data_IF_113804402181
#
_entry.id   IF_113804402181
#
_cell.length_a   1.000
_cell.length_b   1.000
_cell.length_c   1.000
_cell.angle_alpha   90.00
_cell.angle_beta   90.00
_cell.angle_gamma   90.00
#
_symmetry.space_group_name_H-M   'P 1'
#
loop_
_entity.id
_entity.type
_entity.pdbx_description
1 polymer ?
#
# COMPACT_ATOMS: atom_id res chain seq x y z
N UNK A 1 43.03 28.03 45.69
CA UNK A 1 41.95 27.63 45.92
C UNK A 1 41.40 27.76 44.47
N UNK A 2 41.76 26.66 43.67
CA UNK A 2 41.50 26.71 41.95
C UNK A 2 40.39 25.97 41.82
N UNK A 3 39.20 26.68 41.39
CA UNK A 3 37.91 25.80 40.82
C UNK A 3 37.98 25.56 39.31
N UNK A 4 38.23 24.33 39.35
CA UNK A 4 38.26 23.65 37.93
C UNK A 4 36.49 23.89 37.02
N UNK A 5 36.83 24.51 36.54
CA UNK A 5 35.34 24.76 35.39
C UNK A 5 35.10 23.33 34.78
N UNK A 6 34.51 22.28 35.07
CA UNK A 6 34.33 21.39 34.45
C UNK A 6 33.69 21.77 33.56
N UNK A 7 33.48 21.95 32.31
CA UNK A 7 32.78 22.28 30.95
C UNK A 7 32.52 21.39 30.50
N UNK A 8 31.00 20.71 30.94
CA UNK A 8 30.68 19.80 30.51
C UNK A 8 29.88 20.08 29.18
N UNK A 9 30.66 19.53 28.17
CA UNK A 9 29.78 19.35 26.57
C UNK A 9 29.09 18.42 26.67
N UNK A 10 27.78 18.95 26.57
CA UNK A 10 26.55 18.65 26.12
C UNK A 10 26.89 18.35 24.59
N UNK A 11 27.22 17.51 24.08
CA UNK A 11 26.90 16.66 23.07
C UNK A 11 25.37 16.38 22.58
N UNK A 12 24.27 17.19 21.69
CA UNK A 12 23.37 17.02 21.12
C UNK A 12 23.53 15.66 20.42
N UNK A 13 23.09 14.48 20.86
CA UNK A 13 22.27 13.71 20.25
C UNK A 13 21.67 13.87 19.29
N UNK A 14 21.99 14.12 17.95
CA UNK A 14 20.81 14.06 16.45
C UNK A 14 20.59 12.53 16.34
N UNK A 15 19.10 12.45 16.81
CA UNK A 15 18.41 11.17 16.28
C UNK A 15 18.01 11.93 14.91
N UNK A 16 18.84 11.29 13.90
CA UNK A 16 18.27 11.26 13.00
C UNK A 16 17.16 10.06 12.68
N UNK A 17 16.05 10.67 12.75
CA UNK A 17 14.74 9.97 12.81
C UNK A 17 14.55 9.76 11.39
N UNK A 18 15.45 8.26 10.73
CA UNK A 18 14.80 7.75 9.58
C UNK A 18 13.49 7.70 9.36
N UNK A 19 13.21 8.45 8.28
CA UNK A 19 11.69 8.57 8.11
C UNK A 19 11.36 6.97 7.45
N UNK A 20 10.50 5.76 8.30
CA UNK A 20 10.29 4.68 7.54
C UNK A 20 9.12 4.67 6.91
N UNK A 21 8.33 5.98 6.30
CA UNK A 21 7.06 5.96 5.98
C UNK A 21 6.92 5.91 4.48
N UNK A 22 6.05 5.12 3.90
CA UNK A 22 6.09 4.81 2.67
C UNK A 22 5.04 5.13 1.82
N UNK A 23 4.84 5.34 0.82
CA UNK A 23 3.81 5.91 0.04
C UNK A 23 3.40 4.83 -0.74
N UNK A 24 1.51 4.36 -0.87
CA UNK A 24 1.51 3.57 -1.51
C UNK A 24 0.61 4.06 -2.97
N UNK A 25 1.31 4.26 -3.99
CA UNK A 25 1.03 5.17 -5.39
C UNK A 25 0.20 4.32 -6.04
N UNK A 26 -0.93 4.33 -6.49
CA UNK A 26 -1.78 3.53 -7.73
C UNK A 26 -1.99 4.53 -8.44
N UNK A 27 -1.57 3.70 -10.18
CA UNK A 27 -1.45 4.87 -11.13
C UNK A 27 -2.80 3.48 -12.32
N UNK A 28 -4.49 4.28 -12.51
CA UNK A 28 -5.19 3.68 -13.55
C UNK A 28 -4.79 3.75 -14.90
N UNK A 29 -4.85 2.91 -15.46
CA UNK A 29 -4.06 3.41 -16.85
C UNK A 29 -5.82 3.07 -17.06
N UNK A 30 -5.72 4.18 -18.65
CA UNK A 30 -7.12 4.04 -19.30
C UNK A 30 -8.04 2.68 -19.74
N UNK A 31 -9.42 2.40 -19.68
CA UNK A 31 -9.99 1.02 -20.35
C UNK A 31 -9.44 -0.22 -19.67
N UNK A 32 -9.29 0.35 -18.17
CA UNK A 32 -8.86 -0.48 -17.09
C UNK A 32 -9.96 -1.20 -16.84
N UNK A 33 -10.90 -1.01 -16.61
CA UNK A 33 -12.57 -1.05 -16.07
C UNK A 33 -13.43 -0.84 -17.13
N UNK A 34 -13.96 -1.46 -18.06
CA UNK A 34 -15.11 -1.25 -18.72
C UNK A 34 -15.80 -1.72 -18.20
N UNK A 35 -17.31 -1.40 -18.37
CA UNK A 35 -18.88 -2.22 -18.18
C UNK A 35 -19.12 -2.53 -19.15
N UNK A 36 -20.54 -3.46 -19.07
CA UNK A 36 -21.29 -3.85 -20.12
C UNK A 36 -21.44 -3.56 -21.08
N UNK A 37 -21.08 -2.04 -21.31
CA UNK A 37 -21.44 -0.49 -22.31
C UNK A 37 -20.40 -0.29 -22.46
N UNK A 38 -19.08 -0.48 -22.15
CA UNK A 38 -17.61 -0.45 -22.66
C UNK A 38 -17.94 0.87 -21.87
N UNK A 39 -18.33 1.35 -21.36
CA UNK A 39 -17.40 2.53 -20.85
C UNK A 39 -16.25 2.64 -19.72
N UNK A 40 -15.08 3.12 -19.60
CA UNK A 40 -14.22 3.15 -18.60
C UNK A 40 -14.79 3.69 -17.43
N UNK A 41 -15.02 3.10 -16.74
CA UNK A 41 -15.89 3.65 -15.61
C UNK A 41 -14.46 3.52 -14.01
N UNK A 42 -14.89 4.57 -13.02
CA UNK A 42 -13.48 4.11 -12.09
C UNK A 42 -13.28 3.14 -11.37
N UNK A 43 -12.91 2.75 -11.27
CA UNK A 43 -12.08 1.28 -10.47
C UNK A 43 -12.55 1.71 -9.10
N UNK A 44 -12.60 0.22 -7.88
CA UNK A 44 -12.76 0.41 -6.52
C UNK A 44 -11.43 -0.12 -6.04
N UNK A 45 -10.13 -0.08 -5.51
CA UNK A 45 -8.95 -0.60 -5.13
C UNK A 45 -9.17 -0.82 -3.02
N UNK A 46 -9.00 -2.07 -2.62
CA UNK A 46 -9.08 -1.99 -1.51
C UNK A 46 -7.43 -2.70 -0.82
N UNK A 47 -6.96 -1.30 -0.39
CA UNK A 47 -5.79 -1.48 0.57
C UNK A 47 -5.46 -2.29 2.06
N UNK A 48 -5.26 -3.25 1.82
CA UNK A 48 -4.51 -3.76 3.15
C UNK A 48 -3.83 -3.62 3.71
N UNK A 49 -3.22 -3.36 5.19
CA UNK A 49 -1.98 -2.96 5.65
C UNK A 49 -1.97 -4.59 6.84
N UNK A 50 -0.70 -5.44 6.27
CA UNK A 50 -0.76 -6.65 6.46
C UNK A 50 0.50 -7.03 7.50
N UNK A 51 -0.06 -8.02 8.52
CA UNK A 51 1.33 -8.52 9.64
C UNK A 51 1.96 -9.54 8.62
N UNK A 52 1.01 -10.76 7.67
CA UNK A 52 1.22 -11.54 7.03
C UNK A 52 0.40 -12.02 5.78
N UNK A 53 0.92 -12.45 4.65
CA UNK A 53 0.20 -12.44 3.40
C UNK A 53 -0.80 -13.80 3.02
N UNK A 54 -0.21 -14.66 4.10
CA UNK A 54 -0.65 -16.21 3.87
C UNK A 54 -2.29 -15.99 3.43
N UNK A 55 -3.11 -15.34 4.65
CA UNK A 55 -4.48 -15.53 4.43
C UNK A 55 -5.02 -14.99 3.42
N UNK A 56 -4.02 -13.63 2.84
CA UNK A 56 -4.56 -12.67 1.81
C UNK A 56 -4.45 -13.22 1.04
N UNK A 57 -3.18 -14.29 0.21
CA UNK A 57 -2.91 -14.79 -1.11
C UNK A 57 -4.35 -15.79 -0.84
N UNK A 58 -4.77 -17.20 0.07
CA UNK A 58 -5.84 -17.89 0.19
C UNK A 58 -7.54 -17.27 -0.11
N UNK A 59 -7.29 -16.19 0.28
CA UNK A 59 -8.35 -16.12 0.40
C UNK A 59 -9.18 -15.39 -1.39
N UNK A 60 -10.29 -15.84 -1.33
CA UNK A 60 -11.16 -15.22 -2.69
C UNK A 60 -11.42 -13.95 -2.41
N UNK A 61 -11.76 -13.48 -3.67
CA UNK A 61 -11.76 -11.76 -3.81
C UNK A 61 -13.60 -11.66 -2.90
N UNK A 62 -14.19 -12.37 -3.31
CA UNK A 62 -15.19 -11.92 -2.36
C UNK A 62 -15.35 -11.79 -0.51
N UNK A 63 -14.44 -12.86 -0.54
CA UNK A 63 -14.52 -13.19 1.10
C UNK A 63 -13.96 -11.86 1.42
N UNK A 64 -12.39 -11.33 0.95
CA UNK A 64 -11.44 -9.93 1.22
C UNK A 64 -12.27 -8.78 1.05
N UNK A 65 -13.41 -8.99 -0.45
CA UNK A 65 -14.33 -7.40 -0.13
C UNK A 65 -15.21 -7.54 0.42
N UNK A 66 -15.95 -8.57 1.41
CA UNK A 66 -17.30 -8.63 2.52
C UNK A 66 -16.79 -8.88 3.63
N UNK A 67 -15.94 -9.90 3.69
CA UNK A 67 -15.71 -10.38 5.13
C UNK A 67 -14.49 -10.76 5.77
N UNK A 68 -13.44 -9.28 5.15
CA UNK A 68 -11.85 -9.04 5.60
C UNK A 68 -11.76 -8.96 7.01
N UNK A 69 -12.50 -9.05 7.94
CA UNK A 69 -12.31 -9.29 9.26
C UNK A 69 -11.84 -10.65 9.57
N UNK A 70 -13.63 -11.59 9.37
CA UNK A 70 -13.24 -12.90 9.63
C UNK A 70 -11.86 -13.85 8.83
N UNK A 71 -11.71 -13.34 7.87
CA UNK A 71 -10.95 -13.99 6.64
C UNK A 71 -9.55 -13.84 7.27
N UNK A 72 -9.22 -12.58 7.24
CA UNK A 72 -7.81 -12.34 7.85
C UNK A 72 -7.10 -12.12 9.33
N UNK A 73 -8.32 -11.79 10.00
CA UNK A 73 -8.19 -11.67 11.77
C UNK A 73 -7.45 -11.09 11.96
N UNK A 74 -6.00 -11.63 12.45
CA UNK A 74 -5.02 -10.51 13.36
C UNK A 74 -4.11 -10.40 12.78
N UNK A 75 -4.02 -10.70 10.87
CA UNK A 75 -3.02 -10.56 10.23
C UNK A 75 -3.57 -9.24 9.55
N UNK A 76 -4.33 -9.01 9.73
CA UNK A 76 -4.93 -7.66 9.01
C UNK A 76 -4.65 -6.92 10.32
N UNK A 77 -3.98 -5.21 9.88
CA UNK A 77 -3.90 -4.27 10.87
C UNK A 77 -4.46 -2.97 10.50
N UNK A 78 -5.21 -3.03 9.55
CA UNK A 78 -5.82 -1.87 8.65
C UNK A 78 -6.04 -2.25 7.61
N UNK A 79 -7.69 -1.23 6.74
CA UNK A 79 -7.89 -1.46 5.64
C UNK A 79 -8.37 0.03 4.88
N UNK A 80 -8.09 0.29 3.78
CA UNK A 80 -8.59 1.41 2.79
C UNK A 80 -9.27 1.35 2.03
N UNK A 81 -10.99 1.65 1.86
CA UNK A 81 -11.49 1.50 0.01
C UNK A 81 -11.31 2.32 -0.52
N UNK A 82 -10.90 2.90 -1.51
CA UNK A 82 -10.94 4.03 -2.34
C UNK A 82 -11.45 3.62 -3.55
N UNK A 83 -11.92 4.91 -4.74
CA UNK A 83 -12.32 4.77 -5.90
C UNK A 83 -11.13 5.30 -6.94
N UNK A 84 -10.55 5.18 -8.11
CA UNK A 84 -9.98 5.71 -8.82
C UNK A 84 -10.28 5.79 -9.75
N UNK A 85 -10.14 6.86 -10.52
CA UNK A 85 -10.92 7.52 -12.07
C UNK A 85 -10.10 6.82 -12.78
N UNK A 86 -10.59 6.83 -14.19
CA UNK A 86 -9.36 5.88 -15.55
C UNK A 86 -8.58 7.46 -15.64
N UNK A 87 -7.09 7.04 -15.92
CA UNK A 87 -6.58 7.55 -16.31
C UNK A 87 -5.69 8.53 -14.97
N UNK A 88 -6.20 8.17 -13.59
CA UNK A 88 -6.12 9.10 -12.24
C UNK A 88 -4.51 8.29 -11.94
N UNK A 89 -3.87 9.02 -10.89
CA UNK A 89 -2.47 8.46 -10.15
C UNK A 89 -2.57 8.88 -9.07
N UNK A 90 -2.94 8.01 -8.09
CA UNK A 90 -3.18 8.50 -6.99
C UNK A 90 -2.35 8.09 -5.72
N UNK A 91 -1.46 8.93 -4.93
CA UNK A 91 -1.63 8.37 -3.63
C UNK A 91 -2.65 7.73 -2.43
N UNK A 92 -2.73 6.06 -2.51
CA UNK A 92 -3.75 6.01 -1.87
C UNK A 92 -3.89 5.98 -0.09
N UNK A 93 -2.44 5.34 0.31
CA UNK A 93 -2.19 5.37 2.13
C UNK A 93 -0.76 5.95 1.97
N UNK A 94 -0.26 6.24 3.01
CA UNK A 94 1.09 5.99 3.60
C UNK A 94 1.41 5.18 4.58
N UNK A 95 1.92 4.11 4.36
CA UNK A 95 2.04 3.29 5.98
C UNK A 95 3.53 3.49 6.41
N UNK A 96 3.89 3.05 7.88
CA UNK A 96 4.99 2.92 8.26
C UNK A 96 5.51 1.58 8.55
N UNK A 97 6.83 1.37 7.46
CA UNK A 97 7.13 -0.17 7.28
C UNK A 97 7.63 -1.21 8.56
N UNK A 98 8.06 0.26 9.53
CA UNK A 98 8.60 -0.89 11.02
C UNK A 98 7.01 -1.44 11.47
N UNK A 99 5.83 -0.81 11.43
CA UNK A 99 4.92 -1.14 11.66
C UNK A 99 3.75 -2.15 10.74
N UNK A 100 4.23 -1.99 9.41
CA UNK A 100 3.57 -2.85 8.70
C UNK A 100 4.26 -3.17 7.56
N UNK A 101 4.46 -4.84 7.65
CA UNK A 101 5.63 -5.38 6.71
C UNK A 101 5.22 -5.49 5.54
N UNK A 102 3.57 -5.52 4.89
CA UNK A 102 3.12 -5.93 4.18
C UNK A 102 1.56 -5.15 3.55
N UNK A 103 1.87 -4.50 2.13
CA UNK A 103 0.30 -3.98 1.86
C UNK A 103 -0.19 -5.30 0.74
N UNK A 104 -1.28 -5.56 0.92
CA UNK A 104 -2.35 -5.97 0.07
C UNK A 104 -2.63 -4.92 -1.06
N UNK A 105 -3.00 -5.26 -2.26
CA UNK A 105 -4.19 -4.46 -2.97
C UNK A 105 -4.89 -5.52 -3.83
N UNK A 106 -6.60 -5.34 -3.66
CA UNK A 106 -7.18 -6.07 -3.99
C UNK A 106 -8.33 -4.71 -4.81
N UNK A 107 -8.42 -5.34 -6.49
CA UNK A 107 -8.77 -4.37 -7.63
C UNK A 107 -10.22 -5.14 -7.68
N UNK A 108 -11.24 -4.40 -7.32
CA UNK A 108 -12.65 -5.03 -7.75
C UNK A 108 -12.99 -4.23 -9.49
N UNK A 109 -12.94 -5.13 -10.27
CA UNK A 109 -13.75 -5.16 -11.77
C UNK A 109 -14.89 -5.00 -11.75
N UNK A 110 -15.64 -3.97 -12.76
CA UNK A 110 -17.07 -5.04 -13.26
C UNK A 110 -16.57 -6.40 -13.78
N UNK A 111 -15.92 -6.11 -14.91
CA UNK A 111 -15.58 -7.49 -15.76
C UNK A 111 -13.82 -7.87 -14.81
N UNK A 112 -13.99 -9.09 -14.34
CA UNK A 112 -12.84 -9.14 -13.73
C UNK A 112 -12.25 -10.51 -14.44
N UNK A 113 -13.13 -11.34 -15.81
CA UNK A 113 -12.10 -12.24 -16.26
C UNK A 113 -10.99 -11.97 -16.99
N UNK A 114 -9.90 -12.95 -17.21
CA UNK A 114 -8.68 -12.87 -17.26
C UNK A 114 -7.49 -11.93 -16.99
N UNK A 115 -8.09 -11.04 -15.52
CA UNK A 115 -7.68 -10.30 -14.80
C UNK A 115 -6.74 -10.96 -13.89
N UNK A 116 -5.59 -10.28 -13.29
CA UNK A 116 -5.55 -10.40 -11.37
C UNK A 116 -6.08 -9.08 -10.97
N UNK A 117 -6.49 -9.68 -9.86
CA UNK A 117 -7.14 -9.01 -9.64
C UNK A 117 -6.49 -8.74 -8.02
N UNK A 118 -5.66 -9.31 -7.60
CA UNK A 118 -4.71 -8.92 -6.66
C UNK A 118 -3.49 -8.89 -6.05
N UNK A 119 -2.63 -8.12 -5.39
CA UNK A 119 -1.36 -8.36 -5.89
C UNK A 119 -1.04 -7.83 -4.05
N UNK A 120 0.48 -8.20 -3.91
CA UNK A 120 1.02 -7.64 -2.51
C UNK A 120 2.33 -7.69 -2.81
N UNK A 121 3.35 -6.80 -2.12
CA UNK A 121 4.30 -5.82 -1.68
C UNK A 121 4.69 -6.27 -0.24
N UNK A 122 6.12 -6.33 0.07
CA UNK A 122 7.15 -6.09 1.28
C UNK A 122 7.04 -4.65 1.54
N UNK A 123 6.67 -3.72 2.32
CA UNK A 123 6.92 -2.55 2.75
C UNK A 123 8.52 -1.93 2.35
N UNK A 124 9.23 -2.97 3.17
CA UNK A 124 10.82 -2.84 3.12
C UNK A 124 11.63 -2.73 1.68
N UNK A 125 10.69 -3.37 0.55
CA UNK A 125 11.27 -3.28 -0.33
C UNK A 125 10.25 -2.13 -1.45
N UNK A 126 10.50 -1.10 -1.18
CA UNK A 126 10.32 0.45 -0.99
C UNK A 126 10.81 1.01 -1.68
N UNK A 127 10.83 1.94 -2.96
CA UNK A 127 11.90 2.45 -3.75
C UNK A 127 12.00 3.87 -3.10
N UNK A 128 13.19 4.37 -3.58
CA UNK A 128 13.55 6.02 -2.86
C UNK A 128 13.79 5.86 -1.57
N UNK A 129 14.48 7.38 -1.34
CA UNK A 129 14.78 7.55 0.33
C UNK A 129 14.43 8.47 0.88
N UNK A 130 14.52 8.45 2.35
CA UNK A 130 14.26 9.13 3.83
C UNK A 130 12.65 8.72 3.62
N UNK A 131 11.94 10.21 3.50
CA UNK A 131 10.29 10.35 3.67
C UNK A 131 9.74 10.17 1.97
N UNK A 132 10.38 9.64 1.06
CA UNK A 132 10.22 9.54 -0.21
C UNK A 132 10.26 8.54 -0.48
N UNK A 133 10.09 7.38 -0.11
CA UNK A 133 9.94 5.40 -0.34
C UNK A 133 8.31 5.22 -0.73
N UNK A 134 8.52 4.78 -1.67
CA UNK A 134 7.06 4.33 -2.13
C UNK A 134 6.56 2.68 -3.18
N UNK A 135 5.81 2.30 -2.57
CA UNK A 135 5.47 0.98 -3.43
C UNK A 135 4.47 1.60 -4.78
N UNK A 136 4.77 1.16 -6.15
CA UNK A 136 3.67 1.95 -7.30
C UNK A 136 3.39 0.61 -7.58
N UNK A 137 1.99 0.67 -7.43
CA UNK A 137 1.16 -0.15 -8.19
C UNK A 137 -0.20 0.43 -9.76
N UNK A 138 0.39 -0.74 -10.39
CA UNK A 138 -0.68 -0.45 -11.99
C UNK A 138 -1.72 -0.99 -12.27
N UNK A 139 -3.16 -0.17 -12.01
CA UNK A 139 -4.14 -1.33 -13.13
C UNK A 139 -4.23 -0.50 -14.36
N UNK A 140 -4.70 -1.61 -14.63
CA UNK A 140 -4.45 -2.02 -16.72
C UNK A 140 -5.86 -3.12 -16.97
N UNK A 141 -5.58 -2.82 -18.32
CA UNK A 141 -6.65 -4.27 -19.43
C UNK A 141 -6.46 -5.90 -18.04
N UNK A 142 -5.40 -5.98 -17.97
CA UNK A 142 -4.73 -7.14 -17.04
C UNK A 142 -4.92 -7.13 -16.03
N UNK A 143 -5.49 -6.76 -15.34
CA UNK A 143 -5.62 -6.10 -13.82
C UNK A 143 -4.63 -5.85 -13.31
N UNK A 144 -4.34 -5.49 -12.30
CA UNK A 144 -3.21 -4.91 -11.05
C UNK A 144 -1.68 -5.59 -10.90
N UNK A 145 -0.83 -4.96 -10.82
CA UNK A 145 0.52 -5.91 -10.99
C UNK A 145 1.51 -4.52 -9.88
N UNK A 146 2.49 -5.05 -9.33
CA UNK A 146 3.80 -4.10 -9.04
C UNK A 146 4.62 -3.52 -9.81
N UNK A 147 4.82 -2.40 -9.88
CA UNK A 147 5.81 -2.00 -11.13
C UNK A 147 7.02 -1.02 -10.30
N UNK A 148 7.06 -0.68 -9.52
CA UNK A 148 7.80 0.06 -8.52
C UNK A 148 7.97 -0.35 -6.81
#
# INVERSE_FOLDING_TARGET
MFYKKSLFLLLPLIFCACSSMVSIKIDNKENSNLNKRNDDVPVTAIIYQLKDIKKFEEASDIDLATREDGVLGKDKLDSIKTQIAPKDNIIAIKVDSGEVPYVGVLVLFANNTNKVTKVWAKTKDANGFGSGKYLKFEISKKGIKRIE
#
